data_IF_259549231966
#
_entry.id   IF_259549231966
#
_cell.length_a   1.000
_cell.length_b   1.000
_cell.length_c   1.000
_cell.angle_alpha   90.00
_cell.angle_beta   90.00
_cell.angle_gamma   90.00
#
_symmetry.space_group_name_H-M   'P 1'
#
loop_
_entity.id
_entity.type
_entity.pdbx_description
1 polymer ?
#
# COMPACT_ATOMS: atom_id res chain seq x y z
N UNK A 1 -27.04 -6.88 -0.56
CA UNK A 1 -26.17 -7.66 -1.41
C UNK A 1 -25.35 -8.06 -0.47
N UNK A 2 -24.98 -9.56 0.11
CA UNK A 2 -24.20 -9.96 0.59
C UNK A 2 -22.75 -10.19 -0.09
N UNK A 3 -22.14 -9.26 0.03
CA UNK A 3 -20.56 -9.13 -0.41
C UNK A 3 -20.18 -10.73 -0.59
N UNK A 4 -20.32 -11.23 -1.83
CA UNK A 4 -19.26 -12.61 -1.83
C UNK A 4 -17.78 -12.22 -1.57
N UNK A 5 -17.56 -13.90 -0.52
CA UNK A 5 -16.36 -13.86 0.01
C UNK A 5 -15.23 -13.83 -1.27
N UNK A 6 -14.07 -13.26 -1.24
CA UNK A 6 -13.22 -12.75 -2.41
C UNK A 6 -11.89 -13.85 -2.23
N UNK A 7 -11.20 -14.37 -3.09
CA UNK A 7 -10.19 -15.70 -3.22
C UNK A 7 -9.06 -14.33 -3.49
N UNK A 8 -8.03 -14.65 -2.46
CA UNK A 8 -7.55 -13.70 -2.14
C UNK A 8 -5.77 -14.46 -1.99
N UNK A 9 -4.81 -14.15 -2.57
CA UNK A 9 -3.46 -14.90 -2.98
C UNK A 9 -2.36 -13.68 -2.12
N UNK A 10 -1.99 -13.76 -1.30
CA UNK A 10 -0.70 -12.73 -0.29
C UNK A 10 0.68 -13.28 -0.78
N UNK A 11 1.35 -12.39 -1.16
CA UNK A 11 2.48 -13.12 -1.66
C UNK A 11 3.46 -12.09 -0.95
N UNK A 12 4.77 -12.51 0.02
CA UNK A 12 5.31 -11.92 1.55
C UNK A 12 6.27 -12.51 1.37
N UNK A 13 7.33 -11.94 1.75
CA UNK A 13 8.89 -12.60 2.14
C UNK A 13 8.98 -13.07 3.54
N UNK A 14 8.03 -11.99 4.63
CA UNK A 14 8.43 -12.09 6.15
C UNK A 14 7.15 -12.69 6.79
N UNK A 15 7.39 -14.49 6.75
CA UNK A 15 6.29 -15.50 7.19
C UNK A 15 5.20 -14.67 8.18
N UNK A 16 6.27 -13.93 9.68
CA UNK A 16 5.14 -13.56 10.41
C UNK A 16 4.19 -12.72 10.02
N UNK A 17 4.42 -11.53 9.20
CA UNK A 17 3.86 -10.89 8.35
C UNK A 17 2.92 -11.32 7.69
N UNK A 18 3.41 -11.70 6.14
CA UNK A 18 2.37 -13.01 6.04
C UNK A 18 1.51 -13.54 6.57
N UNK A 19 1.63 -14.20 7.24
CA UNK A 19 0.60 -15.12 8.50
C UNK A 19 -0.73 -14.28 9.10
N UNK A 20 0.02 -13.25 9.30
CA UNK A 20 -0.95 -12.21 10.26
C UNK A 20 -1.79 -11.70 9.17
N UNK A 21 -1.39 -11.26 7.63
CA UNK A 21 -2.27 -10.89 6.86
C UNK A 21 -3.17 -12.02 6.70
N UNK A 22 -3.02 -13.22 5.97
CA UNK A 22 -3.70 -13.87 5.52
C UNK A 22 -4.63 -14.48 6.81
N UNK A 23 -4.35 -14.46 7.99
CA UNK A 23 -5.65 -14.53 9.27
C UNK A 23 -6.12 -13.44 9.45
N UNK A 24 -6.02 -12.48 9.00
CA UNK A 24 -6.99 -10.90 8.88
C UNK A 24 -7.82 -11.32 8.00
N UNK A 25 -7.32 -11.21 6.53
CA UNK A 25 -8.10 -11.64 5.52
C UNK A 25 -9.52 -12.59 6.09
N UNK A 26 -8.77 -13.74 6.29
CA UNK A 26 -9.72 -14.77 6.47
C UNK A 26 -10.61 -14.33 7.65
N UNK A 27 -10.29 -13.55 8.70
CA UNK A 27 -11.43 -13.03 9.54
C UNK A 27 -12.44 -12.27 9.57
N UNK A 28 -12.09 -11.12 8.29
CA UNK A 28 -13.42 -10.37 7.64
C UNK A 28 -13.95 -11.38 6.74
N UNK A 29 -14.06 -12.98 6.60
CA UNK A 29 -14.69 -13.43 5.77
C UNK A 29 -14.20 -13.71 4.30
N UNK A 30 -12.90 -13.75 4.10
CA UNK A 30 -12.18 -13.83 2.20
C UNK A 30 -11.56 -15.07 2.87
N UNK A 31 -11.26 -15.53 1.55
CA UNK A 31 -10.83 -16.63 1.55
C UNK A 31 -9.07 -16.44 0.86
N UNK A 32 -8.26 -16.62 1.77
CA UNK A 32 -6.99 -16.02 2.17
C UNK A 32 -5.97 -17.03 1.91
N UNK A 33 -5.48 -17.10 0.83
CA UNK A 33 -3.52 -17.75 1.30
C UNK A 33 -2.31 -17.03 1.11
N UNK A 34 -1.60 -17.47 1.30
CA UNK A 34 0.31 -16.78 1.64
C UNK A 34 0.92 -17.78 0.96
N UNK A 35 1.90 -17.12 0.29
CA UNK A 35 3.21 -17.57 0.15
C UNK A 35 4.39 -16.83 -0.08
N UNK A 36 5.66 -17.42 0.74
CA UNK A 36 6.84 -16.50 0.59
C UNK A 36 7.72 -16.96 -0.63
N UNK A 37 7.29 -18.17 -1.83
CA UNK A 37 8.02 -18.77 -2.57
C UNK A 37 8.68 -17.68 -3.66
N UNK A 38 10.21 -17.80 -4.01
CA UNK A 38 10.50 -17.59 -5.14
C UNK A 38 10.05 -17.13 -6.46
N UNK A 39 8.68 -18.20 -6.77
CA UNK A 39 8.01 -18.01 -7.84
C UNK A 39 6.73 -19.01 -7.87
N UNK A 40 6.12 -17.67 -7.02
CA UNK A 40 4.73 -17.71 -6.91
C UNK A 40 3.45 -18.25 -8.10
N UNK A 41 4.29 -17.62 -9.56
CA UNK A 41 3.54 -17.63 -10.78
C UNK A 41 3.83 -19.07 -11.29
N UNK A 42 4.46 -19.83 -10.56
CA UNK A 42 4.64 -21.44 -11.34
C UNK A 42 3.80 -22.02 -10.16
N UNK A 43 3.81 -21.52 -8.75
CA UNK A 43 2.87 -22.49 -8.03
C UNK A 43 1.12 -22.10 -8.06
N UNK A 44 1.22 -20.92 -8.10
CA UNK A 44 -0.94 -20.90 -8.49
C UNK A 44 -0.53 -20.09 -9.57
N UNK A 45 -1.76 -20.06 -10.02
CA UNK A 45 -3.34 -19.32 -11.26
C UNK A 45 -3.43 -18.01 -11.23
N UNK A 46 -3.79 -17.39 -11.89
CA UNK A 46 -4.30 -15.89 -11.78
C UNK A 46 -5.54 -16.45 -12.03
N UNK A 47 -6.13 -17.35 -12.43
CA UNK A 47 -7.40 -17.54 -12.57
C UNK A 47 -8.19 -18.06 -11.40
N UNK A 48 -7.30 -18.67 -10.30
CA UNK A 48 -7.90 -18.96 -9.02
C UNK A 48 -8.12 -17.71 -8.02
N UNK A 49 -7.90 -16.89 -8.22
CA UNK A 49 -7.75 -15.61 -7.45
C UNK A 49 -8.92 -14.53 -8.22
N UNK A 50 -9.45 -13.88 -7.40
CA UNK A 50 -9.89 -12.20 -7.67
C UNK A 50 -9.17 -11.26 -7.36
N UNK A 51 -8.18 -11.44 -6.25
CA UNK A 51 -7.04 -10.78 -6.05
C UNK A 51 -5.58 -11.12 -5.41
N UNK A 52 -4.67 -10.63 -5.82
CA UNK A 52 -3.18 -10.86 -6.18
C UNK A 52 -2.53 -9.69 -5.35
N UNK A 53 -2.00 -10.00 -3.94
CA UNK A 53 -1.31 -8.99 -3.30
C UNK A 53 0.17 -8.98 -3.16
N UNK A 54 1.27 -7.87 -3.58
CA UNK A 54 2.56 -8.08 -3.61
C UNK A 54 3.11 -7.18 -2.22
N UNK A 55 3.79 -8.21 -1.10
CA UNK A 55 4.24 -6.99 -0.07
C UNK A 55 5.02 -6.45 -0.07
N UNK A 56 5.50 -5.58 0.67
CA UNK A 56 6.73 -4.29 0.50
C UNK A 56 8.12 -5.13 0.45
N UNK A 57 7.93 -5.97 0.74
CA UNK A 57 9.11 -7.04 0.90
C UNK A 57 9.51 -7.20 -0.44
N UNK A 58 8.81 -7.68 -1.42
CA UNK A 58 8.86 -8.25 -2.56
C UNK A 58 9.86 -7.11 -3.42
N UNK A 59 10.83 -7.06 -4.05
CA UNK A 59 11.90 -6.44 -5.00
C UNK A 59 11.49 -5.69 -6.13
N UNK A 60 11.70 -5.13 -6.52
CA UNK A 60 11.13 -3.96 -8.12
C UNK A 60 11.08 -5.33 -9.14
N UNK A 61 12.45 -5.76 -9.36
CA UNK A 61 12.39 -6.67 -10.24
C UNK A 61 11.20 -7.95 -10.53
N UNK A 62 11.08 -8.31 -9.12
CA UNK A 62 10.32 -9.76 -9.21
C UNK A 62 9.07 -9.19 -8.90
N UNK A 63 8.13 -8.12 -8.95
CA UNK A 63 7.09 -7.19 -8.56
C UNK A 63 6.87 -7.07 -10.33
N UNK A 64 7.77 -6.33 -11.24
CA UNK A 64 7.34 -6.03 -12.36
C UNK A 64 7.05 -7.69 -13.10
N UNK A 65 8.39 -8.61 -12.77
CA UNK A 65 8.05 -9.88 -13.64
C UNK A 65 6.63 -10.53 -12.89
N UNK A 66 5.94 -10.40 -11.65
CA UNK A 66 5.04 -11.06 -11.66
C UNK A 66 3.90 -9.96 -11.52
N UNK A 67 3.93 -8.74 -11.84
CA UNK A 67 2.55 -8.69 -12.47
C UNK A 67 2.47 -8.46 -13.89
N UNK A 68 3.30 -8.86 -14.87
CA UNK A 68 3.61 -9.33 -16.15
C UNK A 68 2.93 -10.57 -16.18
N UNK A 69 3.77 -11.87 -15.43
CA UNK A 69 3.33 -12.96 -15.57
C UNK A 69 1.67 -13.49 -14.94
N UNK A 70 0.69 -12.48 -13.64
CA UNK A 70 -0.39 -12.84 -13.22
C UNK A 70 -1.26 -12.55 -14.75
N UNK A 71 -1.11 -11.18 -15.33
CA UNK A 71 -1.41 -10.42 -15.90
C UNK A 71 -1.61 -11.12 -17.36
N UNK A 72 -0.81 -12.04 -17.76
CA UNK A 72 -0.59 -12.86 -18.72
C UNK A 72 -1.48 -13.87 -18.61
N UNK A 73 -1.64 -14.57 -17.58
CA UNK A 73 -2.57 -15.81 -17.41
C UNK A 73 -4.12 -15.46 -17.73
N UNK A 74 -4.38 -14.04 -16.53
CA UNK A 74 -5.68 -13.55 -16.60
C UNK A 74 -5.65 -11.88 -16.17
N UNK A 75 -5.98 -11.66 -17.42
CA UNK A 75 -6.17 -9.86 -17.67
C UNK A 75 -7.13 -9.42 -17.01
N UNK A 76 -8.48 -9.88 -16.33
CA UNK A 76 -8.81 -9.57 -15.05
C UNK A 76 -8.38 -9.50 -14.02
N UNK A 77 -7.87 -10.77 -13.34
CA UNK A 77 -7.39 -10.16 -11.81
C UNK A 77 -6.57 -9.21 -11.84
N UNK A 78 -6.91 -8.57 -10.22
CA UNK A 78 -6.54 -7.57 -9.49
C UNK A 78 -5.04 -7.72 -9.21
N UNK A 79 -3.82 -7.05 -9.64
CA UNK A 79 -2.69 -7.23 -8.89
C UNK A 79 -2.28 -5.71 -8.21
N UNK A 80 -2.38 -6.13 -6.78
CA UNK A 80 -2.12 -4.76 -6.32
C UNK A 80 -0.76 -4.96 -5.06
N UNK A 81 -0.08 -3.59 -5.24
CA UNK A 81 0.94 -3.41 -4.39
C UNK A 81 0.52 -2.89 -2.95
N UNK A 82 0.83 -3.82 -2.09
CA UNK A 82 0.31 -3.59 -0.62
C UNK A 82 1.55 -3.48 0.24
N UNK A 83 1.35 -2.86 1.46
CA UNK A 83 2.75 -2.21 1.90
C UNK A 83 2.26 -2.64 3.48
N UNK A 84 2.84 -2.79 4.13
CA UNK A 84 2.47 -3.03 5.98
C UNK A 84 2.80 -1.41 6.38
N UNK A 85 2.10 -0.93 7.55
CA UNK A 85 1.13 -1.73 8.09
C UNK A 85 -0.06 -1.83 7.49
N UNK A 86 -0.32 -0.93 6.98
CA UNK A 86 -1.53 -0.06 5.88
C UNK A 86 -2.28 -1.50 5.04
N UNK A 87 -1.67 -2.45 4.63
CA UNK A 87 -1.76 -3.40 3.75
C UNK A 87 -3.36 -3.95 3.82
N UNK A 88 -4.23 -4.33 4.51
CA UNK A 88 -4.99 -4.30 4.96
C UNK A 88 -6.32 -3.68 4.53
N UNK A 89 -5.99 -2.22 4.82
CA UNK A 89 -6.54 -0.76 4.14
C UNK A 89 -6.41 -0.52 2.58
N UNK A 90 -5.24 -0.97 2.38
CA UNK A 90 -5.68 -1.07 0.37
C UNK A 90 -6.35 -1.97 0.40
N UNK A 91 -6.18 -3.54 0.67
CA UNK A 91 -7.06 -4.51 0.08
C UNK A 91 -8.39 -4.02 0.35
N UNK A 92 -9.21 -3.89 1.53
CA UNK A 92 -10.35 -3.52 1.93
C UNK A 92 -10.92 -2.70 0.58
N UNK A 93 -10.14 -1.18 0.47
CA UNK A 93 -10.12 -0.41 -0.48
C UNK A 93 -10.14 -0.70 -1.82
N UNK A 94 -9.63 -1.69 -2.21
CA UNK A 94 -9.31 -2.40 -3.63
C UNK A 94 -10.79 -3.11 -3.92
N UNK A 95 -11.06 -3.78 -2.98
CA UNK A 95 -12.40 -4.31 -3.28
C UNK A 95 -13.58 -4.00 -3.37
N UNK A 96 -13.38 -3.14 -2.25
CA UNK A 96 -14.91 -1.51 -2.78
C UNK A 96 -14.80 -1.04 -3.69
N UNK A 97 -13.46 -1.03 -4.59
CA UNK A 97 -13.92 -0.07 -5.65
C UNK A 97 -15.22 -0.04 -6.86
N UNK A 98 -15.83 -1.24 -6.40
CA UNK A 98 -17.49 -1.25 -7.28
C UNK A 98 -18.02 -0.20 -6.80
N UNK A 99 -18.04 0.82 -5.49
CA UNK A 99 -18.89 2.16 -5.43
C UNK A 99 -18.45 3.25 -5.19
N UNK A 100 -17.91 3.57 -5.27
CA UNK A 100 -17.03 5.39 -5.10
C UNK A 100 -16.98 6.30 -6.09
N UNK A 101 -17.71 7.33 -5.97
CA UNK A 101 -17.67 8.26 -7.17
C UNK A 101 -16.15 8.66 -7.65
N UNK A 102 -15.39 8.49 -8.93
CA UNK A 102 -13.80 9.32 -8.80
C UNK A 102 -12.93 9.10 -7.59
N UNK A 103 -11.71 9.46 -8.28
CA UNK A 103 -10.70 9.16 -7.19
C UNK A 103 -10.55 11.21 -6.30
N UNK A 104 -10.16 11.00 -5.16
CA UNK A 104 -10.28 12.05 -4.83
C UNK A 104 -8.79 12.73 -4.80
N UNK A 105 -7.57 12.23 -5.18
CA UNK A 105 -6.25 12.78 -5.64
C UNK A 105 -5.70 11.94 -6.86
N UNK A 106 -4.95 12.11 -7.86
CA UNK A 106 -4.45 11.96 -8.63
C UNK A 106 -2.94 11.58 -8.47
N UNK A 107 -2.50 12.47 -7.64
CA UNK A 107 -0.52 11.90 -7.67
C UNK A 107 -0.35 12.09 -6.30
N UNK A 108 0.99 11.34 -6.10
CA UNK A 108 1.51 11.62 -4.46
C UNK A 108 3.19 11.47 -4.71
N UNK A 109 3.90 12.04 -4.16
CA UNK A 109 5.18 11.80 -4.23
C UNK A 109 5.86 12.65 -2.85
N UNK A 110 7.09 12.13 -2.66
CA UNK A 110 8.24 12.68 -1.74
C UNK A 110 9.54 12.90 -2.55
N UNK A 111 10.08 13.67 -2.20
CA UNK A 111 11.23 14.58 -3.05
C UNK A 111 11.97 15.08 -1.73
N UNK A 112 13.66 14.52 -1.84
CA UNK A 112 14.80 15.35 -1.19
C UNK A 112 14.87 16.48 -1.41
N UNK A 113 14.67 17.97 -0.88
CA UNK A 113 15.27 18.77 -1.17
C UNK A 113 16.29 19.25 0.10
N UNK A 114 17.09 20.66 0.04
CA UNK A 114 17.82 21.03 0.40
C UNK A 114 18.08 21.38 2.30
N UNK A 115 16.76 21.93 2.47
CA UNK A 115 16.59 21.46 4.45
C UNK A 115 15.50 20.75 4.52
N UNK A 116 14.78 20.40 3.46
CA UNK A 116 13.52 19.28 4.04
C UNK A 116 13.30 18.31 2.97
N UNK A 117 12.58 17.34 3.40
CA UNK A 117 11.84 16.61 1.74
C UNK A 117 10.71 17.40 2.00
N UNK A 118 9.85 17.24 0.83
CA UNK A 118 8.65 18.09 0.16
C UNK A 118 7.90 16.66 -0.30
N UNK A 119 6.78 16.40 0.23
CA UNK A 119 5.60 15.96 0.00
C UNK A 119 4.71 17.00 -0.96
N UNK A 120 4.57 16.36 -2.03
CA UNK A 120 3.57 17.04 -3.32
C UNK A 120 2.30 16.08 -3.22
N UNK A 121 1.07 16.50 -3.28
CA UNK A 121 -0.17 15.54 -3.45
C UNK A 121 -0.85 16.48 -4.19
N UNK A 122 -1.58 15.70 -5.34
CA UNK A 122 -2.29 16.60 -6.34
C UNK A 122 -3.78 16.33 -6.26
N UNK A 123 -5.31 17.17 -5.64
CA UNK A 123 -5.94 16.52 -5.17
C UNK A 123 -6.92 16.91 -6.21
N UNK A 124 -8.01 16.22 -6.09
CA UNK A 124 -9.09 15.90 -7.41
C UNK A 124 -10.62 16.97 -6.75
N UNK A 125 -10.38 16.41 -5.71
CA UNK A 125 -11.67 17.13 -4.63
C UNK A 125 -11.83 17.19 -3.67
N UNK A 126 -12.38 18.41 -2.93
CA UNK A 126 -12.22 18.48 -1.44
C UNK A 126 -12.02 17.66 -0.36
N UNK A 127 -11.56 17.30 0.59
CA UNK A 127 -11.39 16.60 1.31
C UNK A 127 -10.56 16.55 2.39
N UNK A 128 -11.03 15.60 3.53
CA UNK A 128 -9.78 15.77 4.64
C UNK A 128 -8.75 14.74 4.18
N UNK A 129 -7.13 15.44 3.81
CA UNK A 129 -6.43 15.08 4.01
C UNK A 129 -5.41 14.89 5.31
N UNK A 130 -4.61 13.36 5.65
CA UNK A 130 -4.01 13.42 6.40
C UNK A 130 -2.37 12.41 5.77
N UNK A 131 -1.45 13.17 6.09
CA UNK A 131 -0.28 12.50 5.91
C UNK A 131 1.11 12.09 7.02
N UNK A 132 0.62 10.39 6.95
CA UNK A 132 1.47 10.04 7.89
C UNK A 132 2.95 9.60 7.64
N UNK A 133 3.71 9.08 8.50
CA UNK A 133 5.10 8.88 8.00
C UNK A 133 5.40 7.54 8.77
N UNK A 134 5.74 6.42 8.63
CA UNK A 134 5.79 5.25 9.02
C UNK A 134 6.93 4.67 8.97
N UNK A 135 7.85 4.15 10.81
CA UNK A 135 8.98 3.77 10.72
C UNK A 135 9.22 2.72 11.56
N UNK A 136 10.69 1.91 11.66
CA UNK A 136 10.53 0.89 12.36
C UNK A 136 11.34 0.80 13.31
N UNK A 137 11.14 2.63 14.27
CA UNK A 137 12.89 2.37 15.67
C UNK A 137 13.30 0.98 15.78
N UNK A 138 14.69 0.88 16.06
CA UNK A 138 15.17 -0.05 16.92
C UNK A 138 15.03 -1.89 16.36
N UNK A 139 14.13 -1.94 15.05
CA UNK A 139 13.69 -3.20 14.63
C UNK A 139 12.40 -3.58 15.64
N UNK A 140 11.75 -2.64 15.96
CA UNK A 140 10.32 -2.68 16.23
C UNK A 140 9.75 -3.72 15.48
N UNK A 141 8.49 -4.26 16.25
CA UNK A 141 7.47 -5.60 15.46
C UNK A 141 6.20 -4.82 14.91
N UNK A 142 6.11 -3.26 15.83
CA UNK A 142 5.03 -2.85 15.13
C UNK A 142 5.13 -1.46 14.89
N UNK A 143 5.10 -0.60 13.60
CA UNK A 143 5.76 0.68 13.42
C UNK A 143 5.04 2.17 13.81
N UNK A 144 5.90 2.95 14.26
CA UNK A 144 5.79 4.11 14.85
C UNK A 144 4.81 5.06 13.80
N UNK A 145 4.19 5.72 14.07
CA UNK A 145 3.36 6.59 13.27
C UNK A 145 3.72 8.05 13.27
N UNK A 146 4.39 8.40 12.62
CA UNK A 146 4.51 10.31 12.86
C UNK A 146 3.18 11.43 12.37
N UNK A 147 2.31 11.78 12.62
CA UNK A 147 1.36 12.92 11.65
C UNK A 147 2.52 13.51 11.33
N UNK A 148 2.38 14.42 10.14
CA UNK A 148 2.88 15.15 9.36
C UNK A 148 1.27 16.51 9.41
N UNK A 149 0.82 15.70 8.93
CA UNK A 149 -0.60 17.09 8.80
C UNK A 149 -1.65 16.48 8.69
N UNK A 150 -2.74 17.11 9.04
CA UNK A 150 -4.46 16.54 9.13
C UNK A 150 -5.09 17.55 9.03
N UNK A 151 -5.43 17.81 7.47
CA UNK A 151 -6.36 19.17 7.42
C UNK A 151 -7.46 19.03 6.11
N UNK A 152 -8.43 19.89 6.08
CA UNK A 152 -9.22 20.35 5.38
C UNK A 152 -8.22 20.27 4.14
N UNK A 153 -8.52 19.89 2.58
CA UNK A 153 -7.80 20.83 1.70
C UNK A 153 -9.05 20.88 0.24
N UNK A 154 -8.85 21.71 -0.60
CA UNK A 154 -9.23 22.06 -1.55
C UNK A 154 -8.85 21.53 -2.97
N UNK A 155 -9.05 21.33 -4.41
CA UNK A 155 -8.95 21.14 -5.36
C UNK A 155 -7.47 21.71 -5.34
N UNK A 156 -6.55 20.70 -5.86
CA UNK A 156 -5.04 21.56 -6.47
C UNK A 156 -4.07 21.11 -5.76
N UNK A 157 -2.72 21.26 -6.11
CA UNK A 157 -1.51 20.58 -5.57
C UNK A 157 -1.38 21.12 -4.45
N UNK A 158 -0.66 20.72 -3.10
CA UNK A 158 -0.52 21.40 -2.29
C UNK A 158 0.67 20.02 -1.65
N UNK A 159 1.54 20.99 -1.04
CA UNK A 159 2.85 20.49 -0.32
C UNK A 159 2.79 20.74 1.14
N UNK A 160 4.09 19.42 1.13
CA UNK A 160 4.05 19.47 3.29
C UNK A 160 5.49 19.33 3.21
N UNK A 161 6.00 20.30 4.12
CA UNK A 161 7.47 20.12 4.66
C UNK A 161 7.84 18.91 5.55
N UNK A 162 8.41 17.51 5.20
CA UNK A 162 9.04 16.75 5.91
C UNK A 162 10.39 17.10 7.01
N UNK A 163 10.86 16.77 8.03
CA UNK A 163 11.94 16.89 8.54
C UNK A 163 12.59 15.58 8.24
N UNK A 164 14.13 16.25 7.84
CA UNK A 164 14.70 15.53 7.00
C UNK A 164 15.39 14.21 8.07
N UNK A 165 15.08 14.12 9.42
CA UNK A 165 15.20 13.20 10.53
C UNK A 165 14.05 12.10 10.35
N UNK A 166 13.13 12.94 10.36
CA UNK A 166 11.74 11.96 10.19
C UNK A 166 11.46 10.88 8.71
N UNK A 167 11.86 11.64 7.84
CA UNK A 167 11.68 11.09 6.22
C UNK A 167 12.91 9.82 6.17
N UNK A 168 14.22 10.15 6.61
CA UNK A 168 15.08 8.89 6.75
C UNK A 168 14.78 8.06 7.83
N UNK A 169 14.16 8.38 8.92
CA UNK A 169 14.47 7.32 9.69
C UNK A 169 12.82 6.71 9.08
N UNK A 170 12.09 6.92 8.71
CA UNK A 170 10.63 6.48 8.09
C UNK A 170 11.01 5.07 6.70
N UNK A 171 10.34 4.36 7.00
CA UNK A 171 10.31 3.54 5.38
C UNK A 171 9.43 3.98 4.32
N UNK A 172 7.65 4.48 5.11
CA UNK A 172 6.72 5.19 4.01
C UNK A 172 6.26 6.05 4.19
N UNK A 173 6.30 7.21 3.83
CA UNK A 173 5.22 8.16 3.40
C UNK A 173 3.82 7.85 3.01
N UNK A 174 2.30 7.95 3.81
CA UNK A 174 1.59 7.69 3.56
C UNK A 174 0.49 8.59 3.36
N UNK A 175 -0.36 9.30 2.46
CA UNK A 175 -1.49 10.24 2.18
C UNK A 175 -2.88 9.35 2.33
N UNK A 176 -3.62 9.50 3.34
CA UNK A 176 -4.81 8.98 3.58
C UNK A 176 -6.01 10.18 3.20
N UNK A 177 -6.91 10.44 2.25
CA UNK A 177 -7.77 11.38 2.03
C UNK A 177 -9.30 10.43 2.24
N UNK A 178 -9.97 11.40 3.44
CA UNK A 178 -11.26 10.94 3.29
C UNK A 178 -11.24 9.69 4.96
N UNK A 179 -10.18 9.18 5.01
CA UNK A 179 -9.64 7.69 5.35
C UNK A 179 -9.83 6.58 4.34
N UNK A 180 -10.08 6.76 3.48
CA UNK A 180 -10.45 5.66 2.69
C UNK A 180 -9.29 5.62 1.66
N UNK A 181 -9.09 6.86 0.94
CA UNK A 181 -8.26 6.79 -0.37
C UNK A 181 -6.82 7.00 0.17
N UNK A 182 -5.85 5.80 -0.25
CA UNK A 182 -4.24 6.11 0.48
C UNK A 182 -3.74 6.09 -1.00
N UNK A 183 -2.60 7.25 -1.01
CA UNK A 183 -1.39 7.24 -1.60
C UNK A 183 -0.25 6.95 -0.96
N UNK A 184 0.89 5.83 -1.96
CA UNK A 184 2.22 5.41 -0.68
C UNK A 184 3.09 6.40 -1.55
N UNK A 185 4.33 6.35 -1.07
CA UNK A 185 5.65 6.90 -1.64
C UNK A 185 6.49 6.01 -0.42
N UNK A 186 6.91 5.41 -1.11
CA UNK A 186 7.97 4.77 -0.40
C UNK A 186 9.64 5.65 -0.21
N UNK A 187 10.06 5.86 1.35
CA UNK A 187 11.19 6.49 1.54
C UNK A 187 12.51 5.81 1.94
N UNK A 188 12.97 6.47 0.31
CA UNK A 188 14.63 5.92 0.64
C UNK A 188 15.28 5.71 2.10
N UNK A 189 15.90 4.69 2.44
CA UNK A 189 16.39 4.57 4.08
C UNK A 189 18.07 4.46 3.08
N UNK A 190 18.87 5.63 3.32
CA UNK A 190 20.41 5.68 2.94
C UNK A 190 20.36 4.47 4.07
N UNK A 191 21.31 3.67 4.19
CA UNK A 191 22.65 2.59 4.69
C UNK A 191 23.36 3.61 4.89
N UNK A 192 23.99 4.20 6.42
CA UNK A 192 24.33 4.98 7.09
C UNK A 192 25.21 4.44 7.13
#
# INVERSE_FOLDING_TARGET
>A
MASRAKRILVIGRRADILERAVAALNQQGHAAVGTASGSPDAEFHAGDFDLITLGGGVDAATRERLHARFKEQNKDVMVLDVYAPIAGQQIARALSRASVAGELGSAFSVTEGDEAFVARATIERACTLRLDVYSYPGGALEPQVARVVDTPVTPGTHEFKLAKELARGGFMAVLTLNGEEHHLHRLEQHAG
#
